data_IF_097465822848
#
_entry.id   IF_097465822848
#
_cell.length_a   1.000
_cell.length_b   1.000
_cell.length_c   1.000
_cell.angle_alpha   90.00
_cell.angle_beta   90.00
_cell.angle_gamma   90.00
#
_symmetry.space_group_name_H-M   'P 1'
#
loop_
_entity.id
_entity.type
_entity.pdbx_description
1 polymer ?
#
# COMPACT_ATOMS: atom_id res chain seq x y z
N UNK A 1 -7.16 -18.43 29.23
CA UNK A 1 -5.59 -18.79 28.73
C UNK A 1 -5.25 -17.70 27.46
N UNK A 2 -4.99 -16.50 27.68
CA UNK A 2 -4.53 -15.72 26.90
C UNK A 2 -3.02 -15.53 26.03
N UNK A 3 -3.12 -16.03 24.74
CA UNK A 3 -1.65 -16.56 24.30
C UNK A 3 -1.13 -14.96 23.98
N UNK A 4 0.35 -15.24 25.32
CA UNK A 4 0.95 -14.02 24.90
C UNK A 4 1.11 -13.73 23.12
N UNK A 5 1.26 -12.43 23.31
CA UNK A 5 1.18 -11.96 22.15
C UNK A 5 2.15 -12.34 21.32
N UNK A 6 2.11 -12.89 19.73
CA UNK A 6 3.32 -13.40 19.22
C UNK A 6 4.48 -11.91 18.73
N UNK A 7 5.21 -11.84 19.59
CA UNK A 7 6.31 -11.03 19.67
C UNK A 7 7.20 -10.66 18.52
N UNK A 8 7.07 -9.70 17.46
CA UNK A 8 7.16 -9.19 16.00
C UNK A 8 8.31 -8.01 16.28
N UNK A 9 9.51 -7.94 15.74
CA UNK A 9 9.92 -7.08 15.39
C UNK A 9 10.41 -6.20 14.32
N UNK A 10 9.82 -5.04 14.37
CA UNK A 10 9.93 -4.30 13.33
C UNK A 10 11.20 -4.14 12.70
N UNK A 11 11.92 -4.38 11.47
CA UNK A 11 12.89 -4.16 10.85
C UNK A 11 12.83 -2.48 9.83
N UNK A 12 13.82 -1.63 10.70
CA UNK A 12 13.47 -0.18 10.20
C UNK A 12 15.02 0.41 9.82
N UNK A 13 14.99 1.06 8.88
CA UNK A 13 16.20 2.04 7.98
C UNK A 13 16.65 1.32 7.09
N UNK A 14 16.42 -0.03 6.37
CA UNK A 14 16.79 -1.11 5.66
C UNK A 14 16.08 -0.66 4.47
N UNK A 15 16.79 0.76 3.54
CA UNK A 15 16.21 1.23 2.48
C UNK A 15 16.75 0.47 1.54
N UNK A 16 18.18 0.12 1.21
CA UNK A 16 18.75 -0.04 0.16
C UNK A 16 19.40 -1.37 0.22
N UNK A 17 20.18 -1.95 -0.96
CA UNK A 17 21.38 -2.98 -0.96
C UNK A 17 22.25 -2.99 0.02
N UNK A 18 22.73 -1.66 0.43
CA UNK A 18 23.65 -1.04 0.97
C UNK A 18 23.55 -1.37 2.71
N UNK A 19 22.20 -0.95 2.98
CA UNK A 19 21.18 -0.61 4.26
C UNK A 19 20.73 -1.63 4.61
N UNK A 20 20.56 -2.82 3.84
CA UNK A 20 20.12 -4.47 3.96
C UNK A 20 19.96 -5.29 5.28
N UNK A 21 19.28 -5.21 5.80
CA UNK A 21 18.79 -5.95 6.77
C UNK A 21 19.48 -7.81 6.26
N UNK A 22 20.39 -8.20 6.75
CA UNK A 22 20.83 -9.53 6.45
C UNK A 22 20.75 -10.89 7.23
N UNK A 23 20.42 -12.08 6.80
CA UNK A 23 19.97 -13.16 7.58
C UNK A 23 21.10 -14.11 7.04
N UNK A 24 22.17 -14.54 7.93
CA UNK A 24 22.97 -15.90 7.35
C UNK A 24 21.96 -17.07 7.79
N UNK A 25 22.85 -18.27 6.98
CA UNK A 25 22.27 -19.48 7.05
C UNK A 25 20.95 -20.35 6.51
N UNK A 26 20.60 -19.16 5.60
CA UNK A 26 19.42 -19.47 4.76
C UNK A 26 19.18 -20.77 4.40
N UNK A 27 18.33 -21.41 3.94
CA UNK A 27 17.95 -22.23 3.05
C UNK A 27 18.11 -22.12 1.31
N UNK A 28 18.80 -23.07 0.88
CA UNK A 28 19.22 -22.62 -0.55
C UNK A 28 19.05 -23.90 -1.10
N UNK A 29 17.90 -24.25 -2.12
CA UNK A 29 17.87 -25.36 -2.32
C UNK A 29 17.59 -26.40 -1.48
N UNK A 30 18.06 -27.63 -1.55
CA UNK A 30 17.47 -28.51 -1.33
C UNK A 30 18.69 -28.86 0.57
N UNK A 31 19.74 -28.78 0.29
CA UNK A 31 20.77 -28.93 0.77
C UNK A 31 22.03 -27.61 1.18
N UNK A 32 22.42 -26.54 0.22
CA UNK A 32 23.01 -25.64 0.63
C UNK A 32 22.48 -24.84 1.41
N UNK A 33 23.60 -23.72 2.26
CA UNK A 33 22.65 -22.54 3.26
C UNK A 33 23.48 -21.39 2.11
N UNK A 34 23.18 -20.07 2.54
CA UNK A 34 23.57 -19.06 2.17
C UNK A 34 23.28 -18.04 3.10
N UNK A 35 23.97 -16.77 2.36
CA UNK A 35 22.96 -15.92 2.92
C UNK A 35 21.93 -14.74 2.07
N UNK A 36 20.99 -14.05 2.84
CA UNK A 36 20.33 -13.81 2.12
C UNK A 36 19.89 -12.26 2.69
N UNK A 37 19.36 -10.87 1.75
CA UNK A 37 19.23 -9.72 2.16
C UNK A 37 17.96 -9.23 2.07
N UNK A 38 16.97 -8.00 2.88
CA UNK A 38 16.32 -7.61 2.84
C UNK A 38 16.51 -6.40 2.98
N UNK A 39 15.34 -5.16 1.72
CA UNK A 39 15.21 -3.83 2.44
C UNK A 39 13.83 -3.72 1.82
N UNK A 40 13.52 -2.64 1.74
CA UNK A 40 12.25 -1.87 1.24
C UNK A 40 12.67 -0.87 0.37
N UNK A 41 12.53 -0.70 -0.99
CA UNK A 41 12.93 0.11 -1.89
C UNK A 41 11.26 1.00 -1.91
N UNK A 42 11.74 2.65 -1.67
CA UNK A 42 11.02 3.38 -2.19
C UNK A 42 10.98 4.06 -3.46
N UNK A 43 10.22 4.21 -4.23
CA UNK A 43 9.77 4.68 -5.44
C UNK A 43 8.98 5.79 -5.49
N UNK A 44 9.30 7.42 -6.20
CA UNK A 44 8.27 8.39 -6.40
C UNK A 44 7.67 8.31 -6.88
N UNK A 45 6.57 8.36 -7.17
CA UNK A 45 5.07 8.25 -7.60
C UNK A 45 4.21 6.39 -7.20
N UNK A 46 5.22 5.28 -7.00
CA UNK A 46 4.80 4.26 -7.23
C UNK A 46 4.69 3.80 -5.80
N UNK A 47 5.13 4.23 -4.33
CA UNK A 47 5.40 4.16 -3.34
C UNK A 47 6.28 2.67 -2.49
N UNK A 48 6.19 1.77 -2.32
CA UNK A 48 7.37 1.35 -1.18
C UNK A 48 6.90 -0.10 -1.82
N UNK A 49 8.47 -1.17 -1.54
CA UNK A 49 8.13 -2.55 -2.27
C UNK A 49 9.26 -3.65 -1.12
N UNK A 50 9.25 -4.52 -1.06
CA UNK A 50 9.82 -5.58 0.00
C UNK A 50 10.89 -6.29 -1.50
N UNK A 51 11.70 -6.17 -1.06
CA UNK A 51 12.54 -6.41 -2.45
C UNK A 51 13.82 -7.36 -1.39
N UNK A 52 13.92 -9.15 -1.80
CA UNK A 52 14.51 -9.92 -0.76
C UNK A 52 15.80 -10.28 -1.94
N UNK A 53 16.94 -10.59 -1.63
CA UNK A 53 18.00 -11.41 -2.62
C UNK A 53 19.13 -12.42 -2.05
N UNK A 54 18.91 -13.45 -2.43
CA UNK A 54 20.15 -15.01 -1.95
C UNK A 54 21.70 -13.91 -2.73
N UNK A 55 22.58 -14.52 -2.00
CA UNK A 55 23.68 -14.86 -2.30
C UNK A 55 24.13 -16.53 -2.73
N UNK A 56 24.29 -16.85 -3.51
CA UNK A 56 24.72 -17.72 -5.06
C UNK A 56 26.27 -18.75 -4.05
N UNK A 57 26.14 -19.70 -3.05
CA UNK A 57 26.88 -19.61 -2.08
C UNK A 57 27.88 -20.95 -3.32
N UNK A 58 27.84 -20.94 -4.23
CA UNK A 58 28.78 -21.53 -5.43
C UNK A 58 29.76 -20.69 -6.15
N UNK A 59 29.53 -19.37 -6.12
CA UNK A 59 29.92 -18.61 -6.87
C UNK A 59 30.55 -16.92 -5.77
N UNK A 60 29.87 -16.95 -4.68
CA UNK A 60 30.06 -15.92 -4.15
C UNK A 60 29.18 -14.60 -4.57
N UNK A 61 28.58 -14.28 -5.26
CA UNK A 61 27.71 -13.37 -6.03
C UNK A 61 26.36 -13.62 -5.54
N UNK A 62 25.78 -12.03 -5.44
CA UNK A 62 24.29 -11.70 -5.08
C UNK A 62 23.98 -12.50 -6.47
N UNK A 63 22.76 -13.23 -6.42
CA UNK A 63 21.90 -13.73 -7.67
C UNK A 63 21.08 -12.22 -7.93
N UNK A 64 20.03 -12.40 -9.06
CA UNK A 64 19.34 -11.23 -9.05
C UNK A 64 18.12 -11.09 -8.30
N UNK A 65 18.36 -9.85 -8.06
CA UNK A 65 17.08 -9.48 -6.70
C UNK A 65 15.57 -9.53 -7.55
N UNK A 66 15.18 -9.97 -6.17
CA UNK A 66 13.63 -10.85 -6.09
C UNK A 66 12.74 -9.71 -5.72
N UNK A 67 12.26 -8.55 -6.14
CA UNK A 67 11.49 -7.27 -5.60
C UNK A 67 9.66 -7.34 -5.74
N UNK A 68 8.80 -7.24 -4.70
CA UNK A 68 7.54 -7.31 -4.45
C UNK A 68 7.07 -6.52 -5.68
N UNK A 69 5.55 -6.15 -5.24
CA UNK A 69 4.69 -5.47 -6.14
C UNK A 69 5.02 -3.81 -5.07
N UNK A 70 4.55 -3.11 -5.61
CA UNK A 70 4.59 -1.47 -4.85
C UNK A 70 2.85 -1.14 -4.39
N UNK A 71 3.16 -1.09 -2.82
CA UNK A 71 2.39 -0.53 -2.09
C UNK A 71 2.26 0.92 -1.47
N UNK A 72 1.32 1.72 -0.57
CA UNK A 72 1.08 2.69 -0.35
C UNK A 72 2.39 2.87 0.49
N UNK A 73 1.95 1.90 1.74
CA UNK A 73 3.29 1.82 2.66
C UNK A 73 3.72 -0.42 2.95
N UNK A 74 4.53 -0.10 3.30
CA UNK A 74 5.63 -1.07 3.22
C UNK A 74 6.33 -1.40 5.17
N UNK A 75 5.73 -2.18 5.92
CA UNK A 75 6.64 -2.46 7.05
C UNK A 75 7.33 -4.02 6.66
N UNK A 76 8.51 -3.95 7.05
CA UNK A 76 9.44 -5.11 7.11
C UNK A 76 9.24 -5.31 8.50
N UNK A 77 9.41 -7.01 8.86
CA UNK A 77 9.16 -7.39 10.43
C UNK A 77 10.01 -8.63 10.52
N UNK A 78 10.63 -9.33 11.65
CA UNK A 78 10.68 -10.60 12.13
C UNK A 78 9.76 -10.90 12.83
N UNK A 79 9.32 -12.57 12.66
CA UNK A 79 8.55 -12.96 13.67
C UNK A 79 9.72 -13.75 14.81
N UNK A 80 9.22 -14.55 15.70
CA UNK A 80 9.89 -15.09 16.61
C UNK A 80 11.28 -16.52 16.51
N UNK A 81 10.51 -16.28 15.44
CA UNK A 81 11.74 -17.67 14.09
C UNK A 81 12.11 -16.87 13.75
N UNK A 82 12.73 -15.90 13.80
CA UNK A 82 13.81 -14.81 13.10
C UNK A 82 13.62 -14.90 11.26
N UNK A 83 12.24 -15.18 11.12
CA UNK A 83 11.70 -15.42 9.31
C UNK A 83 11.13 -13.62 9.10
N UNK A 84 11.60 -13.13 7.98
CA UNK A 84 11.44 -12.12 7.68
C UNK A 84 10.07 -12.07 6.49
N UNK A 85 9.34 -10.91 6.99
CA UNK A 85 7.98 -10.62 6.82
C UNK A 85 7.93 -9.19 6.07
N UNK A 86 6.82 -9.38 5.18
CA UNK A 86 6.17 -7.70 4.74
C UNK A 86 4.56 -7.67 4.90
N UNK A 87 3.76 -6.91 5.43
CA UNK A 87 2.69 -6.10 5.76
C UNK A 87 2.77 -4.80 4.97
N UNK A 88 1.40 -3.77 4.85
CA UNK A 88 1.38 -2.65 4.85
C UNK A 88 -0.22 -2.41 4.20
N UNK A 89 -0.05 -1.50 3.28
CA UNK A 89 -1.37 -0.74 2.63
C UNK A 89 -0.93 -0.52 1.46
N UNK A 90 -1.92 -1.37 0.59
CA UNK A 90 -1.70 -1.15 -1.16
C UNK A 90 -3.18 -0.24 -1.25
N UNK A 91 -3.55 0.20 -2.45
CA UNK A 91 -3.86 1.09 -3.53
C UNK A 91 -5.21 0.39 -2.72
N UNK A 92 -5.80 -0.46 -2.50
CA UNK A 92 -7.04 -1.48 -2.04
C UNK A 92 -7.29 -1.38 -0.23
N UNK A 93 -6.59 -0.77 0.25
CA UNK A 93 -6.66 -0.90 1.34
C UNK A 93 -8.00 -0.38 1.88
N UNK A 94 -8.45 -0.52 2.77
CA UNK A 94 -9.42 0.03 3.15
C UNK A 94 -9.48 0.89 4.74
N UNK A 95 -10.97 1.01 5.62
CA UNK A 95 -10.56 1.61 6.78
C UNK A 95 -10.01 0.85 7.64
N UNK A 96 -10.68 -0.23 8.07
CA UNK A 96 -10.20 -1.59 8.56
C UNK A 96 -8.79 -1.80 8.36
N UNK A 97 -8.39 -2.33 7.48
CA UNK A 97 -6.64 -2.24 6.86
C UNK A 97 -5.53 -1.19 7.33
N UNK A 98 -6.52 0.19 7.46
CA UNK A 98 -5.72 1.00 8.15
C UNK A 98 -5.51 0.97 9.24
N UNK A 99 -6.44 1.00 10.08
CA UNK A 99 -6.64 0.03 11.53
C UNK A 99 -5.71 -0.28 11.95
N UNK A 100 -5.93 -1.44 11.35
CA UNK A 100 -4.79 -2.70 11.89
C UNK A 100 -3.43 -2.20 11.86
N UNK A 101 -2.79 -1.67 11.10
CA UNK A 101 -1.86 -1.30 10.58
C UNK A 101 -1.36 -0.51 11.32
N UNK A 102 -2.24 0.46 11.74
CA UNK A 102 -1.77 1.63 13.24
C UNK A 102 -1.91 1.10 14.24
N UNK A 103 -2.58 0.23 14.29
CA UNK A 103 -2.81 -0.68 15.77
C UNK A 103 -1.51 -1.78 15.63
N UNK A 104 -0.83 -2.26 14.57
CA UNK A 104 0.26 -3.11 14.73
C UNK A 104 1.42 -2.52 14.72
N UNK A 105 1.58 -1.45 14.06
CA UNK A 105 3.15 -1.09 13.49
C UNK A 105 3.36 0.41 13.98
N UNK A 106 4.69 0.56 14.22
CA UNK A 106 5.02 2.43 14.38
C UNK A 106 5.41 2.92 13.41
N UNK A 107 4.24 3.29 13.27
CA UNK A 107 4.17 4.30 11.70
C UNK A 107 4.80 5.75 12.12
N UNK A 108 5.59 5.69 12.44
CA UNK A 108 6.37 7.16 12.93
C UNK A 108 6.42 8.33 12.10
N UNK A 109 6.95 7.75 10.58
CA UNK A 109 7.52 8.77 9.56
C UNK A 109 6.51 10.01 9.23
N UNK A 110 7.19 10.82 9.02
CA UNK A 110 6.11 11.81 8.11
C UNK A 110 5.35 11.58 6.75
N UNK A 111 5.90 10.66 5.99
CA UNK A 111 5.40 10.02 4.76
C UNK A 111 4.34 8.63 5.36
N UNK A 112 4.54 8.18 5.81
CA UNK A 112 3.14 7.27 6.25
C UNK A 112 2.26 7.71 6.56
N UNK A 113 2.37 8.90 7.75
CA UNK A 113 1.36 9.58 8.37
C UNK A 113 0.38 10.49 7.03
N UNK A 114 1.47 10.85 6.10
CA UNK A 114 0.74 11.62 5.19
C UNK A 114 0.19 11.37 3.83
N UNK A 115 0.35 9.65 4.10
CA UNK A 115 -0.13 8.76 3.31
C UNK A 115 -1.66 8.20 3.55
N UNK A 116 -1.59 7.74 4.99
CA UNK A 116 -2.75 7.60 5.76
C UNK A 116 -3.95 8.60 6.05
N UNK A 117 -3.49 9.75 5.97
CA UNK A 117 -4.04 10.85 6.21
C UNK A 117 -4.88 11.22 4.89
N UNK A 118 -4.00 10.75 3.38
CA UNK A 118 -4.55 11.04 2.04
C UNK A 118 -5.35 9.31 2.28
N UNK A 119 -5.50 8.58 2.75
CA UNK A 119 -5.79 7.31 2.51
C UNK A 119 -7.47 7.34 3.00
N UNK A 120 -7.41 7.75 4.52
CA UNK A 120 -8.83 7.50 5.17
C UNK A 120 -9.75 9.11 4.17
N UNK A 121 -8.62 10.38 3.43
CA UNK A 121 -9.62 11.31 2.68
C UNK A 121 -10.37 10.97 2.16
N UNK A 122 -9.64 9.56 0.68
CA UNK A 122 -9.77 9.42 -0.40
C UNK A 122 -11.08 8.10 0.11
N UNK A 123 -10.95 7.35 1.01
CA UNK A 123 -11.91 6.72 1.37
C UNK A 123 -13.59 7.70 1.96
N UNK A 124 -13.49 8.59 2.27
CA UNK A 124 -14.55 9.54 2.99
C UNK A 124 -15.23 10.48 1.45
N UNK A 125 -14.02 10.07 0.76
CA UNK A 125 -14.39 11.03 -1.17
C UNK A 125 -15.38 9.68 -1.52
N UNK A 126 -14.35 8.72 -1.44
CA UNK A 126 -15.38 7.20 -2.10
C UNK A 126 -16.88 7.23 -1.85
N UNK A 127 -16.97 7.15 0.09
CA UNK A 127 -18.45 7.18 0.16
C UNK A 127 -19.50 8.70 -0.38
N UNK A 128 -19.15 9.45 -0.64
CA UNK A 128 -19.70 10.90 -1.51
C UNK A 128 -19.57 10.51 -2.98
N UNK A 129 -19.35 9.54 -3.36
CA UNK A 129 -19.39 9.75 -4.76
C UNK A 129 -20.22 8.58 -5.18
N UNK A 130 -21.15 8.65 -6.38
CA UNK A 130 -21.82 7.22 -7.04
C UNK A 130 -21.76 7.75 -8.31
N UNK A 131 -21.28 6.25 -8.79
CA UNK A 131 -21.01 5.87 -10.41
C UNK A 131 -22.36 4.98 -10.47
N UNK A 132 -22.65 5.41 -12.14
CA UNK A 132 -23.61 5.00 -12.54
C UNK A 132 -23.14 4.12 -14.01
N UNK A 133 -23.27 2.83 -14.04
CA UNK A 133 -22.28 1.86 -14.79
C UNK A 133 -23.26 1.58 -15.81
N UNK A 134 -23.45 1.47 -17.33
CA UNK A 134 -24.69 1.37 -18.12
C UNK A 134 -23.60 0.56 -19.30
N UNK A 135 -24.57 -1.23 -19.29
CA UNK A 135 -23.98 -1.67 -20.55
C UNK A 135 -24.41 -1.51 -21.83
N UNK A 136 -23.32 -0.69 -22.63
CA UNK A 136 -23.91 -0.68 -23.85
C UNK A 136 -24.02 -2.09 -24.80
N UNK A 137 -25.01 -2.50 -24.88
CA UNK A 137 -24.71 -3.51 -26.08
C UNK A 137 -25.57 -3.41 -27.70
N UNK A 138 -24.66 -3.11 -28.17
CA UNK A 138 -24.91 -2.51 -29.99
C UNK A 138 -25.02 -4.24 -30.64
N UNK A 139 -26.06 -4.30 -30.07
CA UNK A 139 -26.68 -5.48 -31.31
C UNK A 139 -27.37 -5.28 -32.55
N UNK A 140 -26.75 -4.70 -33.67
CA UNK A 140 -27.55 -4.57 -34.95
C UNK A 140 -26.92 -3.39 -36.13
N UNK A 141 -27.01 -3.84 -37.22
CA UNK A 141 -27.03 -3.18 -38.37
C UNK A 141 -27.63 -2.05 -37.71
N UNK A 142 -27.79 -0.27 -38.09
CA UNK A 142 -28.73 0.46 -38.00
C UNK A 142 -29.13 0.92 -36.81
N UNK A 143 -28.35 0.64 -35.80
CA UNK A 143 -28.90 0.97 -34.35
C UNK A 143 -28.22 2.67 -34.28
N UNK A 144 -29.64 3.18 -34.09
CA UNK A 144 -30.08 4.84 -34.05
C UNK A 144 -29.97 5.33 -32.23
N UNK A 145 -29.27 4.95 -31.43
CA UNK A 145 -29.32 4.75 -29.91
C UNK A 145 -28.87 6.21 -29.83
N UNK A 146 -29.68 7.43 -29.09
CA UNK A 146 -28.92 8.59 -29.32
C UNK A 146 -27.95 8.38 -28.34
N UNK A 147 -27.58 7.60 -27.19
CA UNK A 147 -26.90 6.99 -26.10
C UNK A 147 -25.28 7.13 -27.03
N UNK A 148 -25.15 6.83 -28.13
CA UNK A 148 -23.83 6.95 -28.88
C UNK A 148 -23.59 8.58 -28.58
N UNK A 149 -24.15 9.22 -28.49
CA UNK A 149 -23.56 10.95 -28.14
C UNK A 149 -24.02 11.43 -27.32
N UNK A 150 -23.78 10.20 -26.17
CA UNK A 150 -23.55 11.29 -24.49
C UNK A 150 -22.50 11.40 -24.20
N UNK A 151 -21.31 12.08 -23.75
CA UNK A 151 -20.61 11.85 -23.49
C UNK A 151 -20.66 10.84 -21.88
N UNK A 152 -19.33 9.69 -22.32
CA UNK A 152 -18.51 8.85 -20.87
C UNK A 152 -17.53 9.66 -20.41
N UNK A 153 -17.18 9.33 -19.32
CA UNK A 153 -16.18 10.00 -18.78
C UNK A 153 -15.31 8.73 -19.22
N UNK A 154 -14.41 9.82 -19.29
CA UNK A 154 -12.85 8.70 -19.34
C UNK A 154 -12.53 8.65 -18.16
N UNK A 155 -11.15 7.71 -18.14
CA UNK A 155 -10.79 7.15 -16.55
C UNK A 155 -9.99 8.69 -16.09
N UNK A 156 -9.33 9.36 -16.94
CA UNK A 156 -8.43 10.65 -16.16
C UNK A 156 -9.54 11.98 -15.89
N UNK A 157 -10.89 11.69 -16.39
CA UNK A 157 -12.19 12.35 -15.55
C UNK A 157 -12.68 11.89 -14.43
N UNK A 158 -12.51 10.89 -14.35
CA UNK A 158 -13.22 9.87 -13.11
C UNK A 158 -11.96 9.58 -12.44
N UNK A 159 -10.44 9.91 -12.46
CA UNK A 159 -9.66 10.20 -10.93
C UNK A 159 -9.88 11.81 -10.94
N UNK A 160 -9.91 12.63 -12.04
CA UNK A 160 -9.79 14.15 -11.56
C UNK A 160 -10.78 14.45 -10.71
N UNK A 161 -12.10 14.00 -10.59
CA UNK A 161 -13.30 13.66 -9.90
C UNK A 161 -12.66 13.61 -8.38
N UNK A 162 -12.55 12.32 -8.47
CA UNK A 162 -11.98 11.40 -7.23
C UNK A 162 -10.67 12.54 -6.01
N UNK A 163 -9.61 13.51 -7.21
CA UNK A 163 -8.91 13.95 -6.37
C UNK A 163 -9.36 15.40 -6.08
N UNK A 164 -10.10 15.29 -6.81
CA UNK A 164 -11.26 17.06 -6.45
C UNK A 164 -12.14 16.72 -5.19
N UNK A 165 -12.70 15.82 -5.17
CA UNK A 165 -13.75 15.38 -3.66
C UNK A 165 -12.50 15.02 -2.95
N UNK A 166 -11.32 14.39 -3.10
CA UNK A 166 -10.29 13.79 -2.07
C UNK A 166 -9.72 15.34 -1.14
N UNK A 167 -9.05 15.75 -2.10
CA UNK A 167 -9.04 17.68 -1.81
C UNK A 167 -9.94 18.22 -0.76
N UNK A 168 -11.04 18.07 -1.29
CA UNK A 168 -12.27 18.96 -0.42
C UNK A 168 -12.15 17.77 1.21
N UNK A 169 -11.80 16.69 1.15
CA UNK A 169 -11.82 15.92 2.51
C UNK A 169 -10.66 16.82 3.56
N UNK A 170 -9.27 16.96 2.48
CA UNK A 170 -8.36 16.91 3.45
C UNK A 170 -8.79 18.41 3.63
N UNK A 171 -9.38 19.31 2.93
CA UNK A 171 -9.65 20.86 3.51
C UNK A 171 -10.28 21.05 4.47
N UNK A 172 -11.48 20.39 4.81
CA UNK A 172 -12.29 20.17 5.59
C UNK A 172 -12.04 19.71 6.74
N UNK A 173 -11.26 18.11 6.83
CA UNK A 173 -10.44 17.99 7.96
C UNK A 173 -9.30 18.97 8.29
N UNK A 174 -8.44 19.64 7.89
CA UNK A 174 -7.57 20.36 8.20
C UNK A 174 -8.38 22.00 8.64
N UNK A 175 -9.46 22.21 8.34
CA UNK A 175 -10.06 23.51 8.88
C UNK A 175 -11.40 22.99 10.12
N UNK A 176 -11.06 22.17 10.57
CA UNK A 176 -11.84 21.42 11.70
C UNK A 176 -10.51 21.38 12.67
N UNK A 177 -9.40 20.84 12.26
CA UNK A 177 -8.34 21.31 12.74
C UNK A 177 -7.85 22.11 13.45
N UNK A 178 -7.95 23.43 12.61
CA UNK A 178 -7.41 24.62 13.18
C UNK A 178 -8.24 25.12 14.00
N UNK A 179 -9.78 24.68 14.00
CA UNK A 179 -10.89 25.01 14.63
C UNK A 179 -10.69 24.39 16.08
N UNK A 180 -10.30 23.31 16.78
CA UNK A 180 -10.13 22.32 17.46
C UNK A 180 -11.41 21.42 17.52
N UNK A 181 -12.11 21.39 16.39
CA UNK A 181 -13.29 20.41 15.95
C UNK A 181 -12.76 19.40 15.57
N UNK A 182 -13.40 18.14 16.18
CA UNK A 182 -13.36 16.67 15.63
C UNK A 182 -13.96 16.60 13.98
N UNK A 183 -13.08 15.94 13.11
CA UNK A 183 -13.64 15.66 11.91
C UNK A 183 -13.83 14.21 12.29
N UNK A 184 -15.08 13.62 11.54
CA UNK A 184 -15.65 12.49 11.46
C UNK A 184 -14.78 11.87 11.06
N UNK A 185 -14.82 10.31 11.30
CA UNK A 185 -14.21 9.55 10.32
C UNK A 185 -14.88 8.91 9.09
N UNK A 186 -15.12 7.86 8.10
CA UNK A 186 -15.84 7.42 7.39
C UNK A 186 -16.71 6.31 8.04
N UNK A 187 -18.00 6.39 7.43
CA UNK A 187 -18.87 5.02 8.19
C UNK A 187 -18.15 3.71 7.21
N UNK A 188 -18.07 2.92 8.24
CA UNK A 188 -17.50 1.11 8.23
C UNK A 188 -18.54 0.42 7.64
#
# INVERSE_FOLDING_TARGET
MGKEGNKMHELTGHTSAETAYTVDDYPYGFRLRTSIRYWIETKQAQGQRFVSQTLNPKTGRWNKLKAGTYSAITVMFADNEGHVHCDGLTGYSGAEDIDRVERTYALEGNREREIIRYMRAAHRAGERVTWSVSSHVCTGAGCTDPSHSEHRQTIKEQAAIMHAVTRDELWREMVAAIKGETYPEAAS
#
